data_IF_296177350669
#
_entry.id   IF_296177350669
#
_cell.length_a   1.000
_cell.length_b   1.000
_cell.length_c   1.000
_cell.angle_alpha   90.00
_cell.angle_beta   90.00
_cell.angle_gamma   90.00
#
_symmetry.space_group_name_H-M   'P 1'
#
loop_
_entity.id
_entity.type
_entity.pdbx_description
1 polymer ?
#
# COMPACT_ATOMS: atom_id res chain seq x y z
N UNK A 1 0.89 45.27 64.08
CA UNK A 1 1.00 44.50 63.94
C UNK A 1 0.02 43.80 62.36
N UNK A 2 0.15 43.87 61.21
CA UNK A 2 -0.01 42.80 60.46
C UNK A 2 -1.21 43.85 59.06
N UNK A 3 -0.72 44.56 58.50
CA UNK A 3 -1.36 45.37 57.22
C UNK A 3 -1.09 44.00 56.21
N UNK A 4 -2.62 43.60 55.91
CA UNK A 4 -2.39 42.50 54.16
C UNK A 4 -3.89 42.83 53.50
N UNK A 5 -3.79 43.83 52.27
CA UNK A 5 -5.45 43.21 51.76
C UNK A 5 -5.22 42.20 50.69
N UNK A 6 -5.95 41.52 50.66
CA UNK A 6 -5.91 40.35 49.83
C UNK A 6 -5.89 40.82 47.92
N UNK A 7 -5.19 40.19 47.94
CA UNK A 7 -4.81 40.34 46.62
C UNK A 7 -5.40 39.28 45.48
N UNK A 8 -6.42 39.16 45.25
CA UNK A 8 -7.33 38.66 44.69
C UNK A 8 -6.74 38.35 42.91
N UNK A 9 -5.82 37.89 42.51
CA UNK A 9 -5.21 37.60 41.21
C UNK A 9 -5.68 36.40 40.74
N UNK A 10 -6.87 36.89 40.17
CA UNK A 10 -7.68 36.17 39.04
C UNK A 10 -6.50 35.73 37.67
N UNK A 11 -6.25 34.24 38.08
CA UNK A 11 -5.90 34.14 36.79
C UNK A 11 -6.39 33.02 35.72
N UNK A 12 -6.80 34.60 34.62
CA UNK A 12 -7.28 33.81 33.44
C UNK A 12 -6.74 32.85 32.93
N UNK A 13 -7.21 31.80 33.57
CA UNK A 13 -6.59 30.61 32.02
C UNK A 13 -7.24 31.02 30.67
N UNK A 14 -6.53 31.46 29.99
CA UNK A 14 -6.83 31.33 28.36
C UNK A 14 -6.56 29.76 28.01
N UNK A 15 -8.23 29.46 28.22
CA UNK A 15 -8.19 27.89 27.25
C UNK A 15 -8.28 28.81 25.77
N UNK A 16 -6.81 28.29 25.30
CA UNK A 16 -6.93 28.70 24.03
C UNK A 16 -7.36 27.32 23.50
N UNK A 17 -8.82 27.46 23.12
CA UNK A 17 -9.58 26.20 22.66
C UNK A 17 -9.07 25.78 21.21
N UNK A 18 -8.33 25.25 21.00
CA UNK A 18 -7.80 24.45 19.88
C UNK A 18 -8.59 23.73 19.08
N UNK A 19 -9.42 24.60 18.15
CA UNK A 19 -10.18 24.18 17.21
C UNK A 19 -9.90 23.22 16.50
N UNK A 20 -10.80 21.96 16.77
CA UNK A 20 -10.24 20.90 16.37
C UNK A 20 -10.13 21.12 15.10
N UNK A 21 -8.90 20.48 14.56
CA UNK A 21 -7.95 20.60 13.37
C UNK A 21 -8.95 20.46 12.31
N UNK A 22 -9.48 20.84 11.03
CA UNK A 22 -10.23 20.17 9.74
C UNK A 22 -9.43 19.71 9.11
N UNK A 23 -10.24 18.29 8.82
CA UNK A 23 -9.10 17.33 8.16
C UNK A 23 -9.05 18.15 6.71
N UNK A 24 -7.44 18.45 6.39
CA UNK A 24 -7.10 18.92 5.60
C UNK A 24 -6.36 17.35 4.80
N UNK A 25 -5.55 18.00 3.45
CA UNK A 25 -4.92 17.15 2.56
C UNK A 25 -3.73 17.01 3.38
N UNK A 26 -3.21 17.73 4.23
CA UNK A 26 -1.50 17.43 5.23
C UNK A 26 -1.87 16.63 6.22
N UNK A 27 -2.78 16.78 6.78
CA UNK A 27 -3.36 16.15 8.05
C UNK A 27 -3.60 14.48 7.25
N UNK A 28 -4.64 14.59 6.52
CA UNK A 28 -5.64 13.04 6.14
C UNK A 28 -3.51 12.54 5.35
N UNK A 29 -2.86 12.97 4.78
CA UNK A 29 -1.80 12.28 4.34
C UNK A 29 -0.84 11.52 5.68
N UNK A 30 -0.59 12.35 6.49
CA UNK A 30 0.26 12.72 7.70
C UNK A 30 -0.47 11.14 8.79
N UNK A 31 -1.39 10.80 8.27
CA UNK A 31 -2.33 9.58 9.07
C UNK A 31 -2.32 8.76 7.98
N UNK A 32 -2.16 8.28 6.88
CA UNK A 32 -2.39 7.27 5.73
C UNK A 32 -1.19 6.92 6.11
N UNK A 33 -0.10 7.85 6.06
CA UNK A 33 1.69 7.22 6.19
C UNK A 33 1.47 6.59 7.20
N UNK A 34 1.39 7.24 8.31
CA UNK A 34 1.82 6.80 9.34
C UNK A 34 0.85 5.49 10.03
N UNK A 35 -0.20 4.94 9.15
CA UNK A 35 -0.93 3.57 9.77
C UNK A 35 -0.37 2.57 7.85
N UNK A 36 -0.16 2.89 7.25
CA UNK A 36 -0.30 2.13 6.30
C UNK A 36 1.43 1.86 5.30
N UNK A 37 1.92 2.25 6.10
CA UNK A 37 3.52 2.01 5.92
C UNK A 37 4.06 1.86 4.59
N UNK A 38 4.67 2.85 4.15
CA UNK A 38 4.89 3.52 2.63
C UNK A 38 6.00 3.84 2.81
N UNK A 39 7.07 3.07 1.96
CA UNK A 39 6.63 2.74 0.27
C UNK A 39 6.06 0.90 0.47
N UNK A 40 5.38 0.32 -0.23
CA UNK A 40 5.26 -0.89 0.02
C UNK A 40 5.75 -1.56 -1.41
N UNK A 41 5.88 -2.82 -1.16
CA UNK A 41 6.29 -3.86 -1.86
C UNK A 41 4.94 -3.94 -3.33
N UNK A 42 4.82 -4.31 -4.31
CA UNK A 42 4.08 -4.98 -5.07
C UNK A 42 4.81 -5.83 -5.62
N UNK A 43 4.39 -7.48 -5.64
CA UNK A 43 4.35 -8.26 -5.99
C UNK A 43 3.98 -9.05 -6.72
N UNK A 44 4.60 -10.88 -7.78
CA UNK A 44 3.73 -10.80 -8.96
C UNK A 44 4.18 -12.20 -8.65
N UNK A 45 3.37 -13.43 -8.72
CA UNK A 45 3.98 -14.84 -8.73
C UNK A 45 4.46 -15.34 -9.78
N UNK A 46 5.21 -16.28 -10.20
CA UNK A 46 5.42 -16.61 -11.53
C UNK A 46 5.76 -17.96 -10.74
N UNK A 47 4.48 -18.43 -11.67
CA UNK A 47 4.71 -20.41 -12.14
C UNK A 47 5.47 -20.58 -12.43
N UNK A 48 6.99 -21.28 -12.20
CA UNK A 48 7.51 -21.76 -12.95
C UNK A 48 7.41 -23.16 -13.27
N UNK A 49 6.32 -24.09 -13.13
CA UNK A 49 5.87 -25.47 -13.75
C UNK A 49 4.78 -25.09 -14.40
N UNK A 50 4.23 -24.24 -14.67
CA UNK A 50 2.99 -23.78 -15.71
C UNK A 50 3.43 -23.51 -16.73
N UNK A 51 3.74 -24.31 -17.76
CA UNK A 51 4.17 -24.11 -19.22
C UNK A 51 3.46 -22.87 -19.67
N UNK A 52 2.10 -22.45 -19.66
CA UNK A 52 1.35 -21.61 -20.08
C UNK A 52 1.93 -20.10 -19.78
N UNK A 53 2.14 -20.06 -18.24
CA UNK A 53 2.79 -18.94 -17.95
C UNK A 53 4.08 -18.55 -18.28
N UNK A 54 4.97 -20.09 -18.66
CA UNK A 54 6.65 -19.70 -18.99
C UNK A 54 6.00 -19.41 -20.42
N UNK A 55 5.55 -19.33 -21.19
CA UNK A 55 4.91 -18.99 -22.60
C UNK A 55 4.63 -17.42 -22.41
N UNK A 56 3.75 -17.27 -21.39
CA UNK A 56 3.66 -15.64 -20.58
C UNK A 56 5.07 -15.31 -20.75
N UNK A 57 5.82 -15.81 -19.78
CA UNK A 57 7.18 -15.08 -19.22
C UNK A 57 8.28 -15.27 -20.51
N UNK A 58 8.22 -15.95 -21.80
CA UNK A 58 8.79 -15.75 -23.16
C UNK A 58 8.51 -14.75 -23.68
N UNK A 59 7.14 -14.41 -23.68
CA UNK A 59 6.73 -13.02 -24.68
C UNK A 59 7.22 -11.95 -23.53
N UNK A 60 7.19 -11.72 -22.61
CA UNK A 60 7.42 -10.52 -21.48
C UNK A 60 8.75 -9.64 -22.04
N UNK A 61 9.53 -10.21 -23.16
CA UNK A 61 10.89 -10.23 -22.77
C UNK A 61 11.93 -10.18 -22.07
N UNK A 62 11.85 -10.58 -20.52
CA UNK A 62 12.70 -11.07 -19.71
C UNK A 62 13.55 -11.88 -20.05
N UNK A 63 13.87 -12.62 -21.15
CA UNK A 63 14.13 -13.93 -21.68
C UNK A 63 15.76 -12.93 -22.40
N UNK A 64 15.17 -12.19 -23.16
CA UNK A 64 16.11 -11.35 -24.13
C UNK A 64 17.36 -9.96 -23.38
N UNK A 65 16.23 -10.00 -22.12
CA UNK A 65 17.18 -8.88 -21.33
C UNK A 65 18.14 -9.84 -20.17
N UNK A 66 18.22 -10.91 -20.65
CA UNK A 66 18.49 -12.22 -19.32
C UNK A 66 18.56 -12.62 -18.30
N UNK A 67 17.24 -11.80 -17.60
CA UNK A 67 16.78 -11.88 -15.89
C UNK A 67 16.13 -13.52 -16.11
N UNK A 68 15.81 -14.46 -16.96
CA UNK A 68 15.03 -15.66 -16.99
C UNK A 68 16.01 -16.24 -18.45
N UNK A 69 15.55 -17.81 -18.01
CA UNK A 69 15.72 -19.03 -19.14
C UNK A 69 14.24 -19.53 -18.92
N UNK A 70 13.51 -19.85 -20.09
CA UNK A 70 12.79 -20.46 -20.34
C UNK A 70 12.75 -21.91 -20.96
N UNK A 71 12.42 -23.33 -20.66
CA UNK A 71 12.52 -24.29 -21.19
C UNK A 71 11.70 -24.38 -21.71
N UNK A 72 11.48 -24.63 -23.29
CA UNK A 72 10.24 -24.86 -24.32
C UNK A 72 9.27 -25.99 -24.46
N UNK A 73 10.45 -27.42 -24.01
CA UNK A 73 10.24 -29.00 -24.06
C UNK A 73 10.84 -29.45 -22.73
N UNK A 74 9.85 -30.90 -22.49
CA UNK A 74 10.20 -31.22 -21.39
C UNK A 74 10.02 -32.67 -21.49
N UNK A 75 11.08 -33.87 -21.23
CA UNK A 75 10.62 -35.16 -21.15
C UNK A 75 9.19 -35.52 -20.01
N UNK A 76 8.92 -37.04 -20.63
CA UNK A 76 7.71 -37.18 -19.36
C UNK A 76 9.02 -37.07 -17.99
N UNK A 77 8.24 -37.66 -17.00
CA UNK A 77 8.75 -37.15 -15.73
C UNK A 77 10.28 -36.61 -15.37
N UNK A 78 10.63 -35.32 -16.18
CA UNK A 78 10.99 -34.46 -15.90
C UNK A 78 10.65 -33.50 -15.25
N UNK A 79 11.24 -33.31 -13.84
CA UNK A 79 10.86 -32.10 -13.05
C UNK A 79 11.77 -31.12 -12.96
N UNK A 80 12.15 -30.48 -14.22
CA UNK A 80 12.78 -29.15 -14.26
C UNK A 80 11.78 -28.14 -14.20
N UNK A 81 11.86 -27.13 -13.68
CA UNK A 81 10.94 -25.51 -14.08
C UNK A 81 11.06 -25.25 -15.36
N UNK A 82 10.08 -24.88 -15.89
CA UNK A 82 9.97 -24.26 -17.44
C UNK A 82 10.44 -23.14 -17.25
N UNK A 83 10.30 -22.48 -16.16
CA UNK A 83 11.09 -20.91 -15.98
C UNK A 83 12.23 -21.14 -14.57
N UNK A 84 13.18 -20.60 -15.61
CA UNK A 84 14.41 -20.27 -14.18
C UNK A 84 15.23 -19.45 -14.17
N UNK A 85 15.88 -18.47 -13.17
CA UNK A 85 16.18 -17.38 -12.97
C UNK A 85 17.54 -17.22 -13.40
N UNK A 86 18.36 -16.22 -13.77
CA UNK A 86 19.50 -15.55 -13.78
C UNK A 86 20.17 -15.12 -12.41
N UNK A 87 21.39 -14.70 -12.57
CA UNK A 87 21.66 -13.63 -11.05
C UNK A 87 21.48 -12.47 -11.25
N UNK A 88 20.91 -12.00 -12.83
CA UNK A 88 20.71 -10.66 -13.19
C UNK A 88 19.20 -10.53 -12.73
N UNK A 89 18.44 -11.76 -11.82
CA UNK A 89 17.17 -11.78 -11.56
C UNK A 89 17.09 -11.21 -9.97
N UNK A 90 18.39 -11.68 -9.25
CA UNK A 90 18.35 -11.59 -7.93
C UNK A 90 17.87 -10.97 -7.50
N UNK A 91 18.08 -9.13 -7.44
CA UNK A 91 17.62 -8.22 -6.92
C UNK A 91 16.20 -8.10 -6.76
N UNK A 92 15.86 -8.60 -7.88
CA UNK A 92 13.81 -8.52 -7.97
C UNK A 92 13.34 -9.94 -7.22
N UNK A 93 14.22 -11.04 -6.62
CA UNK A 93 13.42 -12.05 -6.32
C UNK A 93 13.22 -11.90 -4.53
N UNK A 94 11.98 -11.74 -4.24
CA UNK A 94 11.27 -12.17 -3.15
C UNK A 94 11.71 -13.33 -1.84
N UNK A 95 11.39 -13.51 -1.17
CA UNK A 95 11.14 -14.79 -0.03
C UNK A 95 10.30 -14.85 -0.04
N UNK A 96 10.09 -16.43 -1.12
CA UNK A 96 8.87 -17.43 -1.56
C UNK A 96 8.82 -18.37 0.14
N UNK A 97 7.21 -18.15 0.33
CA UNK A 97 6.66 -19.05 1.44
C UNK A 97 6.75 -20.41 1.12
N UNK A 98 7.30 -21.72 1.90
CA UNK A 98 7.46 -22.74 1.92
C UNK A 98 6.40 -23.18 1.23
N UNK A 99 5.27 -23.81 0.91
CA UNK A 99 4.26 -23.90 0.37
C UNK A 99 4.35 -23.52 -0.87
N UNK A 100 4.56 -22.54 -1.63
CA UNK A 100 5.10 -22.12 -2.62
C UNK A 100 6.08 -22.21 -3.34
N UNK A 101 7.01 -22.40 -2.51
CA UNK A 101 8.57 -23.15 -2.94
C UNK A 101 7.79 -24.70 -3.58
N UNK A 102 6.93 -25.11 -2.60
CA UNK A 102 6.49 -27.12 -3.17
C UNK A 102 6.18 -26.90 -4.77
N UNK A 103 5.12 -25.61 -5.16
CA UNK A 103 4.47 -25.60 -6.33
C UNK A 103 5.61 -24.86 -6.94
N UNK A 104 7.05 -24.96 -7.25
CA UNK A 104 8.02 -23.76 -8.21
C UNK A 104 7.42 -22.54 -8.36
N UNK A 105 6.90 -21.98 -7.08
CA UNK A 105 6.52 -20.45 -7.32
C UNK A 105 7.23 -19.80 -6.75
N UNK A 106 8.11 -18.72 -7.59
CA UNK A 106 8.41 -17.65 -7.20
C UNK A 106 7.58 -16.19 -7.08
N UNK A 107 8.48 -15.84 -5.80
CA UNK A 107 7.38 -14.05 -6.10
C UNK A 107 8.59 -13.03 -6.18
N UNK A 108 8.48 -12.43 -7.13
CA UNK A 108 9.31 -11.36 -7.28
C UNK A 108 8.85 -9.62 -7.49
N UNK A 109 9.35 -9.09 -7.24
CA UNK A 109 9.11 -7.64 -6.85
C UNK A 109 8.80 -7.22 -8.25
N UNK A 110 7.69 -6.42 -8.78
CA UNK A 110 7.27 -5.83 -10.09
C UNK A 110 7.31 -4.32 -9.78
N UNK A 111 7.23 -3.94 -8.66
CA UNK A 111 7.08 -2.48 -8.27
C UNK A 111 7.27 -1.89 -7.08
N UNK A 112 7.82 -0.50 -6.76
CA UNK A 112 7.63 0.17 -5.46
C UNK A 112 6.30 0.86 -5.22
N UNK A 113 5.81 0.82 -4.37
CA UNK A 113 4.05 1.52 -4.25
C UNK A 113 4.33 2.29 -2.99
N UNK A 114 4.45 4.21 -3.93
CA UNK A 114 4.59 5.32 -3.05
C UNK A 114 2.67 6.06 -3.06
N UNK A 115 2.82 7.05 -1.98
CA UNK A 115 1.99 7.62 -1.68
C UNK A 115 2.35 9.09 -2.91
N UNK A 116 0.68 9.32 -3.79
CA UNK A 116 0.76 10.22 -4.80
C UNK A 116 0.56 11.54 -3.98
N UNK A 117 -1.04 11.52 -4.48
CA UNK A 117 -1.66 12.66 -3.34
C UNK A 117 -3.26 12.26 -3.23
N UNK A 118 -3.76 13.05 -2.36
CA UNK A 118 -4.64 13.13 -2.05
C UNK A 118 -6.08 13.57 -3.13
N UNK A 119 -6.49 12.47 -3.77
CA UNK A 119 -8.01 12.93 -4.46
C UNK A 119 -9.16 14.15 -4.81
N UNK A 120 -9.32 13.41 -3.26
CA UNK A 120 -11.08 14.10 -2.61
C UNK A 120 -10.73 13.84 -1.42
N UNK A 121 -11.43 14.55 -0.64
CA UNK A 121 -12.07 14.74 1.32
C UNK A 121 -13.33 14.76 0.99
N UNK A 122 -14.21 14.01 1.31
CA UNK A 122 -15.77 14.07 1.79
C UNK A 122 -16.03 14.05 3.19
N UNK A 123 -16.85 15.01 3.38
CA UNK A 123 -16.64 15.36 4.65
C UNK A 123 -18.50 14.84 4.67
N UNK A 124 -18.65 13.74 5.87
CA UNK A 124 -20.13 13.11 5.88
C UNK A 124 -20.76 14.23 6.15
N UNK A 125 -22.43 14.21 6.31
CA UNK A 125 -23.45 15.23 6.59
C UNK A 125 -23.58 15.33 8.19
N UNK A 126 -22.42 14.32 9.38
CA UNK A 126 -22.38 14.29 10.93
C UNK A 126 -21.37 15.05 11.41
N UNK A 127 -20.47 15.62 10.18
CA UNK A 127 -19.20 16.90 10.46
C UNK A 127 -18.25 15.53 11.26
N UNK A 128 -18.48 14.59 11.75
CA UNK A 128 -17.57 13.83 12.37
C UNK A 128 -16.89 12.49 11.72
N UNK A 129 -17.34 12.62 9.72
CA UNK A 129 -16.88 11.77 9.52
C UNK A 129 -16.40 11.93 8.03
N UNK A 130 -15.39 11.08 7.47
CA UNK A 130 -14.76 11.62 6.30
C UNK A 130 -14.51 10.55 5.27
N UNK A 131 -14.75 10.49 4.08
CA UNK A 131 -13.98 9.43 3.34
C UNK A 131 -12.77 10.29 2.43
N UNK A 132 -11.22 10.05 2.37
CA UNK A 132 -10.49 10.47 1.57
C UNK A 132 -10.34 9.64 0.77
N UNK A 133 -10.37 9.81 -0.42
CA UNK A 133 -9.35 9.21 -1.82
C UNK A 133 -8.37 9.68 -2.06
N UNK A 134 -7.52 8.72 -2.33
CA UNK A 134 -6.02 9.24 -2.26
C UNK A 134 -5.68 8.37 -3.94
N UNK A 135 -4.62 8.67 -4.34
CA UNK A 135 -3.50 7.34 -5.24
C UNK A 135 -2.60 7.59 -4.49
N UNK A 136 -2.22 5.60 -5.38
CA UNK A 136 -0.58 5.53 -5.36
C UNK A 136 -0.02 5.67 -6.55
N UNK A 137 1.20 5.79 -6.74
CA UNK A 137 2.30 5.86 -7.59
C UNK A 137 3.08 4.71 -7.33
N UNK A 138 3.51 4.16 -8.80
CA UNK A 138 3.78 2.70 -8.87
C UNK A 138 5.26 2.89 -9.67
N UNK A 139 6.72 2.26 -9.29
CA UNK A 139 7.88 2.81 -9.78
C UNK A 139 7.86 1.53 -10.14
N UNK A 140 7.48 1.26 -11.19
CA UNK A 140 7.65 -0.26 -11.88
C UNK A 140 9.04 -0.54 -12.13
N UNK A 141 9.81 -2.11 -12.23
CA UNK A 141 10.74 -2.64 -12.45
C UNK A 141 10.64 -3.50 -13.97
N UNK A 142 11.88 -3.66 -14.17
CA UNK A 142 11.96 -4.76 -15.04
C UNK A 142 11.28 -5.74 -15.37
N UNK A 143 10.44 -6.36 -13.77
CA UNK A 143 9.76 -7.83 -13.66
C UNK A 143 8.06 -7.46 -13.97
N UNK A 144 7.84 -5.84 -14.04
CA UNK A 144 6.54 -5.67 -14.42
C UNK A 144 6.16 -6.15 -15.53
N UNK A 145 6.82 -6.58 -16.41
CA UNK A 145 6.87 -7.22 -17.70
C UNK A 145 5.91 -8.25 -17.54
N UNK A 146 6.15 -9.08 -16.85
CA UNK A 146 5.71 -10.47 -16.16
C UNK A 146 3.99 -10.59 -16.01
N UNK A 147 3.66 -9.30 -15.22
CA UNK A 147 1.75 -8.66 -14.82
C UNK A 147 1.12 -8.88 -16.38
N UNK A 148 0.07 -10.28 -16.16
CA UNK A 148 -0.95 -10.15 -17.54
C UNK A 148 -1.68 -8.88 -17.41
N UNK A 149 -1.74 -8.15 -18.76
CA UNK A 149 -2.51 -6.62 -18.54
C UNK A 149 -1.62 -5.42 -18.40
N UNK A 150 -0.51 -5.92 -18.13
CA UNK A 150 0.40 -4.82 -17.41
C UNK A 150 0.13 -4.52 -15.74
N UNK A 151 0.85 -3.99 -15.28
CA UNK A 151 1.11 -2.78 -13.91
C UNK A 151 0.28 -1.58 -13.99
N UNK A 152 -0.43 -1.26 -13.60
CA UNK A 152 -1.22 0.26 -13.31
C UNK A 152 -0.27 1.15 -13.01
N UNK A 153 -0.16 2.42 -13.22
CA UNK A 153 1.20 3.43 -12.71
C UNK A 153 0.69 3.76 -11.85
N UNK A 154 -0.87 4.07 -11.36
CA UNK A 154 -1.51 4.84 -10.30
C UNK A 154 -2.93 3.79 -9.63
N UNK A 155 -3.21 3.70 -8.51
CA UNK A 155 -4.28 2.91 -7.81
C UNK A 155 -4.67 3.96 -7.10
N UNK A 156 -6.18 4.18 -7.42
CA UNK A 156 -6.74 5.02 -6.35
C UNK A 156 -7.29 4.36 -5.24
N UNK A 157 -7.39 4.64 -3.64
CA UNK A 157 -7.58 3.95 -2.42
C UNK A 157 -8.52 4.83 -2.18
N UNK A 158 -10.23 4.54 -1.71
CA UNK A 158 -10.75 5.20 -0.09
C UNK A 158 -10.42 4.66 1.42
N UNK A 159 -10.40 5.25 2.06
CA UNK A 159 -10.21 5.31 3.54
C UNK A 159 -10.75 6.28 4.33
N UNK A 160 -11.02 5.40 5.85
CA UNK A 160 -12.43 6.40 6.24
C UNK A 160 -12.04 6.52 7.67
N UNK A 161 -12.24 8.09 8.03
CA UNK A 161 -11.78 9.06 9.03
C UNK A 161 -12.88 9.03 9.82
N UNK A 162 -12.80 9.40 10.84
CA UNK A 162 -13.69 9.58 12.51
C UNK A 162 -12.92 10.93 13.00
N UNK A 163 -13.55 11.73 13.66
CA UNK A 163 -12.99 12.82 14.69
C UNK A 163 -13.63 12.43 15.55
N UNK A 164 -12.81 11.67 16.63
CA UNK A 164 -12.74 11.63 18.26
C UNK A 164 -12.03 12.99 19.11
N UNK A 165 -11.87 13.11 20.38
CA UNK A 165 -11.95 13.71 20.87
C UNK A 165 -10.07 13.87 21.02
N UNK A 166 -9.73 13.31 20.66
CA UNK A 166 -7.86 12.97 20.58
C UNK A 166 -7.96 13.52 18.88
N UNK A 167 -8.83 13.80 18.10
CA UNK A 167 -8.76 14.37 16.73
C UNK A 167 -8.91 13.00 15.74
N UNK A 168 -8.66 13.34 14.72
CA UNK A 168 -9.07 11.93 13.20
C UNK A 168 -7.69 11.51 13.27
N UNK A 169 -8.61 10.21 13.26
CA UNK A 169 -8.27 8.50 13.14
C UNK A 169 -8.71 7.87 11.97
N UNK A 170 -8.23 7.44 11.76
CA UNK A 170 -8.33 6.02 10.36
C UNK A 170 -9.43 5.08 11.02
N UNK A 171 -10.31 4.62 10.20
CA UNK A 171 -11.29 3.49 10.84
C UNK A 171 -10.53 2.09 10.19
N UNK A 172 -10.54 1.24 10.80
CA UNK A 172 -9.93 -0.16 10.49
C UNK A 172 -11.25 -0.92 8.99
N UNK A 173 -12.03 -0.80 9.67
CA UNK A 173 -13.52 -1.28 8.36
C UNK A 173 -14.63 -0.01 7.79
N UNK A 174 -14.82 -0.34 6.20
CA UNK A 174 -15.90 0.30 6.10
C UNK A 174 -17.04 0.36 6.07
N UNK A 175 -17.36 -0.86 6.88
CA UNK A 175 -18.88 -1.15 7.63
C UNK A 175 -18.95 -0.24 8.74
N UNK A 176 -18.29 0.19 9.33
CA UNK A 176 -18.59 1.54 10.94
C UNK A 176 -18.78 2.71 10.16
N UNK A 177 -18.71 3.23 8.96
CA UNK A 177 -19.60 4.13 8.47
C UNK A 177 -21.40 3.56 8.17
N UNK A 178 -21.43 2.64 7.76
CA UNK A 178 -22.64 2.65 7.23
C UNK A 178 -23.57 1.59 8.55
N UNK A 179 -22.95 0.93 9.69
CA UNK A 179 -23.90 0.58 11.37
C UNK A 179 -24.12 1.83 12.10
N UNK A 180 -23.42 3.36 11.47
CA UNK A 180 -23.87 4.54 12.67
C UNK A 180 -24.71 5.72 11.56
N UNK A 181 -24.81 5.51 10.59
CA UNK A 181 -25.46 6.12 9.52
C UNK A 181 -26.95 6.02 9.78
N UNK A 182 -27.64 4.88 10.50
CA UNK A 182 -29.00 5.50 10.85
C UNK A 182 -29.64 5.58 12.33
#
# INVERSE_FOLDING_TARGET
MKKLPYILTTMILIITGCQPKKLDEKLATAIILEKNHYPSIVDHNIFCNDPVHAYTIFKSGLVEKGFVKVLQSKKFGDTTSFVSFTDAAKPYLLPTPKDDKRYKIQRVKVADEEFGAIAEIRIMSSDNKAIVTYNMVRRKNVFAAAVKNGLRDTVNHEVYFIRTDDGWQLMDKKSEIEFLSF
#
